data_IF_329348165138
#
_entry.id   IF_329348165138
#
_cell.length_a   1.000
_cell.length_b   1.000
_cell.length_c   1.000
_cell.angle_alpha   90.00
_cell.angle_beta   90.00
_cell.angle_gamma   90.00
#
_symmetry.space_group_name_H-M   'P 1'
#
loop_
_entity.id
_entity.type
_entity.pdbx_description
1 polymer ?
#
# COMPACT_ATOMS: atom_id res chain seq x y z
N UNK A 1 -7.19 60.75 23.14
CA UNK A 1 -7.20 59.97 23.08
C UNK A 1 -8.92 59.27 22.54
N UNK A 2 -9.18 58.01 21.86
CA UNK A 2 -8.14 57.46 20.92
C UNK A 2 -8.88 56.75 19.63
N UNK A 3 -8.67 57.48 18.43
CA UNK A 3 -8.85 56.21 17.24
C UNK A 3 -8.09 55.43 17.31
N UNK A 4 -8.62 54.05 18.20
CA UNK A 4 -7.98 52.91 18.08
C UNK A 4 -8.88 51.53 17.69
N UNK A 5 -10.09 51.95 17.24
CA UNK A 5 -11.06 50.46 17.69
C UNK A 5 -12.01 50.59 16.22
N UNK A 6 -11.08 51.09 14.81
CA UNK A 6 -11.72 51.00 13.89
C UNK A 6 -10.62 50.16 13.39
N UNK A 7 -9.26 49.89 13.52
CA UNK A 7 -8.86 49.08 12.90
C UNK A 7 -8.36 47.67 13.15
N UNK A 8 -8.81 47.38 14.52
CA UNK A 8 -8.93 45.87 15.19
C UNK A 8 -9.73 45.33 13.81
N UNK A 9 -10.75 45.28 13.49
CA UNK A 9 -11.91 44.98 12.38
C UNK A 9 -11.27 44.30 11.19
N UNK A 10 -10.35 45.54 9.96
CA UNK A 10 -9.77 45.08 9.21
C UNK A 10 -8.69 43.94 9.24
N UNK A 11 -8.25 44.18 10.34
CA UNK A 11 -6.90 43.11 11.00
C UNK A 11 -7.90 41.83 10.39
N UNK A 12 -8.58 41.62 11.40
CA UNK A 12 -9.35 40.27 11.88
C UNK A 12 -9.67 40.11 10.75
N UNK A 13 -10.39 40.66 9.86
CA UNK A 13 -11.22 40.03 8.60
C UNK A 13 -10.27 39.84 7.29
N UNK A 14 -8.96 40.28 7.69
CA UNK A 14 -7.83 39.73 6.49
C UNK A 14 -6.96 38.43 6.98
N UNK A 15 -7.01 38.35 8.60
CA UNK A 15 -6.83 37.34 9.60
C UNK A 15 -7.51 36.31 9.65
N UNK A 16 -8.88 35.98 8.86
CA UNK A 16 -9.70 35.14 8.76
C UNK A 16 -9.48 34.59 7.14
N UNK A 17 -9.16 36.29 6.59
CA UNK A 17 -9.69 35.13 5.56
C UNK A 17 -7.86 34.56 4.63
N UNK A 18 -7.15 35.34 5.30
CA UNK A 18 -5.63 34.32 5.33
C UNK A 18 -5.75 33.10 5.53
N UNK A 19 -6.31 32.48 6.85
CA UNK A 19 -6.96 31.49 7.72
C UNK A 19 -7.79 30.34 6.76
N UNK A 20 -8.95 30.65 6.12
CA UNK A 20 -9.63 30.19 4.98
C UNK A 20 -8.53 29.80 4.30
N UNK A 21 -8.00 30.60 3.68
CA UNK A 21 -7.08 30.19 2.26
C UNK A 21 -5.76 29.19 2.55
N UNK A 22 -5.34 29.35 3.85
CA UNK A 22 -4.24 28.33 4.28
C UNK A 22 -4.68 26.83 4.81
N UNK A 23 -5.98 26.48 4.86
CA UNK A 23 -6.77 25.84 5.14
C UNK A 23 -7.14 25.06 3.77
N UNK A 24 -7.56 25.69 2.78
CA UNK A 24 -7.43 24.74 1.25
C UNK A 24 -6.64 24.55 0.53
N UNK A 25 -5.45 24.77 1.19
CA UNK A 25 -3.27 24.32 0.57
C UNK A 25 -3.04 22.66 1.37
N UNK A 26 -3.95 21.92 2.10
CA UNK A 26 -3.11 21.01 2.58
C UNK A 26 -3.52 19.99 2.33
N UNK A 27 -4.39 19.74 1.38
CA UNK A 27 -4.98 17.90 0.92
C UNK A 27 -4.60 18.00 -0.48
N UNK A 28 -3.68 18.16 -1.19
CA UNK A 28 -3.12 16.92 -2.51
C UNK A 28 -4.47 16.14 -2.65
N UNK A 29 -5.27 15.79 -2.95
CA UNK A 29 -6.41 14.27 -3.33
C UNK A 29 -5.81 13.62 -4.31
N UNK A 30 -4.89 12.85 -3.88
CA UNK A 30 -4.11 11.81 -4.67
C UNK A 30 -5.61 10.59 -4.57
N UNK A 31 -5.46 9.67 -5.22
CA UNK A 31 -6.60 8.98 -5.37
C UNK A 31 -5.48 7.66 -6.32
N UNK A 32 -5.41 6.20 -5.55
CA UNK A 32 -5.08 5.45 -5.92
C UNK A 32 -5.83 4.41 -6.34
N UNK A 33 -5.86 4.18 -7.82
CA UNK A 33 -6.44 3.39 -8.93
C UNK A 33 -5.90 2.09 -8.96
N UNK A 34 -6.56 0.87 -8.73
CA UNK A 34 -6.32 -0.09 -8.88
C UNK A 34 -6.64 -0.72 -10.06
N UNK A 35 -6.14 -0.69 -11.28
CA UNK A 35 -7.04 -0.97 -13.13
C UNK A 35 -6.84 -2.70 -13.02
N UNK A 36 -5.78 -3.03 -12.68
CA UNK A 36 -5.53 -4.90 -12.86
C UNK A 36 -4.42 -5.08 -11.47
N UNK A 37 -5.39 -6.30 -11.49
CA UNK A 37 -4.09 -7.50 -10.95
C UNK A 37 -4.36 -8.62 -11.51
N UNK A 38 -2.66 -8.93 -11.97
CA UNK A 38 -2.61 -10.11 -13.05
C UNK A 38 -0.80 -10.40 -12.68
N UNK A 39 -0.98 -12.05 -12.53
CA UNK A 39 -0.15 -13.19 -12.18
C UNK A 39 0.89 -12.87 -13.66
N UNK A 40 2.05 -12.80 -13.69
CA UNK A 40 2.85 -12.59 -14.61
C UNK A 40 2.99 -14.24 -15.30
N UNK A 41 2.66 -13.77 -16.76
CA UNK A 41 2.09 -15.00 -17.77
C UNK A 41 3.73 -15.75 -17.54
N UNK A 42 5.01 -15.04 -16.95
CA UNK A 42 6.24 -15.68 -16.91
C UNK A 42 6.22 -16.50 -15.73
N UNK A 43 5.23 -16.68 -14.55
CA UNK A 43 5.38 -16.88 -13.20
C UNK A 43 5.69 -18.08 -13.15
N UNK A 44 6.55 -18.78 -12.75
CA UNK A 44 6.36 -19.91 -12.23
C UNK A 44 5.64 -20.74 -10.93
N UNK A 45 4.75 -21.20 -11.63
CA UNK A 45 3.43 -21.59 -10.71
C UNK A 45 3.83 -22.88 -10.24
N UNK A 46 4.96 -23.49 -9.95
CA UNK A 46 5.31 -24.51 -9.11
C UNK A 46 5.52 -23.68 -7.44
N UNK A 47 5.65 -22.47 -7.27
CA UNK A 47 6.29 -21.73 -6.15
C UNK A 47 4.68 -21.51 -5.29
N UNK A 48 3.93 -20.59 -5.71
CA UNK A 48 2.64 -20.10 -5.78
C UNK A 48 1.11 -20.30 -6.31
N UNK A 49 0.12 -21.10 -5.79
CA UNK A 49 -0.92 -20.90 -6.55
C UNK A 49 -1.57 -20.19 -5.82
N UNK A 50 -1.91 -19.50 -7.07
CA UNK A 50 -2.94 -18.05 -6.14
C UNK A 50 -4.11 -18.02 -6.71
N UNK A 51 -4.49 -19.14 -6.88
CA UNK A 51 -6.29 -19.95 -6.67
C UNK A 51 -7.13 -18.52 -6.93
N UNK A 52 -7.62 -18.21 -5.63
CA UNK A 52 -8.92 -17.09 -4.99
C UNK A 52 -8.32 -16.18 -5.25
N UNK A 53 -7.06 -16.04 -5.28
CA UNK A 53 -6.83 -14.29 -4.54
C UNK A 53 -7.07 -13.40 -5.59
N UNK A 54 -8.07 -12.42 -4.88
CA UNK A 54 -8.40 -11.00 -5.61
C UNK A 54 -8.43 -9.85 -5.03
N UNK A 55 -8.22 -8.74 -5.36
CA UNK A 55 -8.02 -7.05 -4.93
C UNK A 55 -9.71 -6.77 -5.42
N UNK A 56 -10.17 -5.87 -4.52
CA UNK A 56 -11.00 -5.14 -4.83
C UNK A 56 -10.70 -3.14 -3.61
N UNK A 57 -11.45 -2.29 -4.81
CA UNK A 57 -11.52 -1.24 -4.40
C UNK A 57 -12.63 -1.06 -3.40
N UNK A 58 -12.89 -0.90 -2.14
CA UNK A 58 -13.51 -0.70 -1.43
C UNK A 58 -14.02 0.88 -1.01
N UNK A 59 -13.32 1.52 -1.08
CA UNK A 59 -13.04 3.08 -1.14
C UNK A 59 -11.76 3.95 -1.61
N UNK A 60 -11.87 5.51 -1.11
CA UNK A 60 -10.66 5.95 -1.91
C UNK A 60 -9.90 5.63 -1.22
N UNK A 61 -8.68 4.96 -1.96
CA UNK A 61 -7.66 4.74 -1.39
C UNK A 61 -7.81 3.35 -0.15
N UNK A 62 -8.48 2.70 -0.58
CA UNK A 62 -9.14 1.95 0.66
C UNK A 62 -9.34 0.06 -0.19
N UNK A 63 -8.08 -0.44 -0.11
CA UNK A 63 -8.96 -1.66 -0.81
C UNK A 63 -8.49 -3.09 -0.21
N UNK A 64 -9.46 -3.86 -0.38
CA UNK A 64 -9.34 -5.54 0.12
C UNK A 64 -8.91 -6.48 -0.89
N UNK A 65 -8.00 -7.19 -0.18
CA UNK A 65 -7.72 -8.22 -0.64
C UNK A 65 -8.46 -9.84 -0.21
N UNK A 66 -8.77 -10.72 -0.56
CA UNK A 66 -9.51 -11.53 -0.61
C UNK A 66 -9.56 -13.08 -1.32
N UNK A 67 -9.29 -14.08 -0.74
CA UNK A 67 -8.94 -15.54 -1.20
C UNK A 67 -8.18 -16.32 -0.61
N UNK A 68 -7.59 -17.18 -1.54
CA UNK A 68 -6.85 -18.26 -0.58
C UNK A 68 -5.37 -17.94 -1.98
N UNK A 69 -4.23 -18.49 -1.51
CA UNK A 69 -3.20 -18.78 -1.87
C UNK A 69 -2.08 -19.97 -1.44
N UNK A 70 -1.63 -20.59 -2.23
CA UNK A 70 -0.79 -21.66 -1.70
C UNK A 70 0.60 -21.60 -1.71
N UNK A 71 1.49 -21.84 -0.66
CA UNK A 71 2.83 -21.64 -0.73
C UNK A 71 3.48 -23.19 -1.08
N UNK A 72 4.11 -23.85 -2.43
CA UNK A 72 4.49 -24.82 -2.51
C UNK A 72 5.84 -25.36 -2.02
N UNK A 73 6.78 -24.38 -1.39
CA UNK A 73 7.60 -24.39 -0.99
C UNK A 73 8.25 -23.87 0.23
N UNK A 74 9.43 -24.25 0.50
CA UNK A 74 9.63 -23.33 1.94
C UNK A 74 9.95 -22.07 1.56
N UNK A 75 9.56 -20.77 2.36
CA UNK A 75 9.69 -19.36 2.77
C UNK A 75 11.03 -18.95 3.53
N UNK A 76 12.44 -19.04 3.01
CA UNK A 76 12.99 -18.31 3.96
C UNK A 76 13.92 -17.57 3.33
N UNK A 77 15.13 -17.17 4.11
CA UNK A 77 16.56 -16.46 3.49
C UNK A 77 16.94 -16.36 2.14
N UNK A 78 16.50 -17.59 1.81
CA UNK A 78 17.04 -18.42 0.56
C UNK A 78 16.35 -17.81 -0.83
N UNK A 79 15.16 -17.35 -0.53
CA UNK A 79 14.10 -17.13 -1.54
C UNK A 79 14.02 -15.00 -1.26
N UNK A 80 14.45 -14.46 -2.58
CA UNK A 80 14.13 -13.33 -2.90
C UNK A 80 12.58 -12.38 -3.36
N UNK A 81 12.35 -11.82 -2.12
CA UNK A 81 11.66 -10.74 -2.87
C UNK A 81 11.71 -9.74 -3.18
N UNK A 82 11.22 -9.10 -4.94
CA UNK A 82 11.38 -7.95 -5.87
C UNK A 82 10.29 -6.87 -5.75
N UNK A 83 10.18 -6.28 -4.90
CA UNK A 83 9.24 -5.13 -5.37
C UNK A 83 9.92 -3.85 -6.53
N UNK A 84 9.14 -3.80 -7.50
CA UNK A 84 9.12 -2.67 -8.36
C UNK A 84 8.14 -1.86 -8.99
N UNK A 85 7.94 -0.10 -8.73
CA UNK A 85 6.97 0.16 -8.72
C UNK A 85 7.73 1.58 -9.91
N UNK A 86 6.62 1.66 -10.73
CA UNK A 86 7.05 2.52 -12.25
C UNK A 86 5.96 3.35 -11.94
N UNK A 87 6.32 4.49 -12.72
CA UNK A 87 5.52 5.69 -13.16
C UNK A 87 4.35 4.98 -14.65
N UNK A 88 3.76 5.57 -14.67
CA UNK A 88 2.43 5.45 -15.77
C UNK A 88 2.55 6.14 -16.43
N UNK A 89 3.08 5.89 -17.60
CA UNK A 89 3.04 6.81 -18.70
C UNK A 89 2.12 6.99 -19.40
N UNK A 90 0.95 7.67 -19.36
CA UNK A 90 -0.22 7.89 -19.60
C UNK A 90 -0.03 8.55 -21.03
N UNK A 91 0.77 9.11 -21.46
CA UNK A 91 0.95 9.35 -23.16
C UNK A 91 0.97 8.03 -23.67
N UNK A 92 1.74 7.20 -23.65
CA UNK A 92 1.61 6.02 -24.27
C UNK A 92 1.35 4.76 -23.95
N UNK A 93 0.80 5.23 -22.59
CA UNK A 93 -0.31 3.70 -22.05
C UNK A 93 0.43 2.98 -21.79
N UNK A 94 1.73 3.00 -21.46
CA UNK A 94 2.38 1.66 -20.99
C UNK A 94 3.62 2.26 -19.87
N UNK A 95 4.16 1.15 -18.98
CA UNK A 95 4.86 1.25 -17.54
C UNK A 95 5.63 2.76 -18.09
N UNK A 96 6.25 2.88 -17.52
CA UNK A 96 7.58 4.15 -17.38
C UNK A 96 8.53 4.13 -17.12
N UNK A 97 9.26 4.89 -16.27
CA UNK A 97 10.29 4.34 -15.37
C UNK A 97 10.07 4.17 -13.92
N UNK A 98 11.12 3.40 -13.61
CA UNK A 98 11.07 2.92 -11.96
C UNK A 98 11.37 4.07 -11.41
N UNK A 99 10.83 4.03 -10.53
CA UNK A 99 10.24 4.93 -9.18
C UNK A 99 10.98 4.44 -8.14
N UNK A 100 11.05 3.23 -7.84
CA UNK A 100 11.00 2.80 -6.46
C UNK A 100 11.63 0.67 -6.62
N UNK A 101 12.41 0.28 -6.08
CA UNK A 101 13.08 -0.88 -6.10
C UNK A 101 13.42 -1.17 -4.75
N UNK A 102 13.33 -3.04 -4.75
CA UNK A 102 13.24 -3.29 -3.28
C UNK A 102 13.30 -4.33 -3.98
N UNK A 103 14.85 -5.22 -3.53
CA UNK A 103 15.18 -6.61 -3.17
C UNK A 103 15.87 -7.10 -2.32
N UNK A 104 15.20 -8.18 -1.11
CA UNK A 104 15.38 -8.70 -0.19
C UNK A 104 15.00 -10.03 -0.06
N UNK A 105 15.60 -10.66 0.78
CA UNK A 105 15.09 -12.38 1.54
C UNK A 105 13.80 -11.73 1.87
N UNK A 106 12.84 -12.69 1.66
CA UNK A 106 11.81 -13.22 2.24
C UNK A 106 11.22 -12.62 3.88
N UNK A 107 12.26 -13.55 4.31
CA UNK A 107 12.60 -13.17 6.31
C UNK A 107 12.78 -11.85 6.55
N UNK A 108 13.74 -11.24 5.87
CA UNK A 108 13.91 -9.40 5.92
C UNK A 108 12.86 -8.60 5.48
N UNK A 109 12.20 -8.64 4.36
CA UNK A 109 11.24 -8.18 3.55
C UNK A 109 10.00 -8.06 4.80
N UNK A 110 9.51 -9.49 5.23
CA UNK A 110 8.55 -9.62 6.15
C UNK A 110 8.71 -8.60 7.47
N UNK A 111 9.42 -8.48 8.26
CA UNK A 111 10.55 -8.05 9.06
C UNK A 111 9.84 -6.45 8.97
N UNK A 112 10.56 -6.19 7.89
CA UNK A 112 10.82 -4.42 6.95
C UNK A 112 9.25 -3.80 7.66
N UNK A 113 8.45 -5.06 6.61
CA UNK A 113 6.24 -4.36 6.54
C UNK A 113 6.02 -5.08 7.95
N UNK A 114 6.79 -5.20 8.95
CA UNK A 114 6.18 -5.55 10.36
C UNK A 114 4.42 -4.95 10.76
N UNK A 115 4.34 -3.89 10.29
CA UNK A 115 2.89 -3.13 10.61
C UNK A 115 1.59 -3.72 9.28
N UNK A 116 2.64 -4.05 8.15
CA UNK A 116 1.74 -4.44 7.35
C UNK A 116 1.62 -5.75 7.51
N UNK A 117 2.32 -6.36 7.58
CA UNK A 117 2.39 -8.21 8.30
C UNK A 117 1.03 -8.35 9.42
N UNK A 118 1.45 -7.48 10.18
CA UNK A 118 0.87 -7.84 11.36
C UNK A 118 -0.76 -7.30 11.29
N UNK A 119 -1.19 -6.82 10.12
CA UNK A 119 -2.65 -6.25 9.94
C UNK A 119 -2.93 -8.35 9.19
N UNK A 120 -2.18 -8.39 7.92
CA UNK A 120 -2.39 -9.26 7.29
C UNK A 120 -2.42 -10.80 8.94
N UNK A 121 -1.82 -11.03 9.64
CA UNK A 121 -2.03 -11.84 10.37
C UNK A 121 -3.21 -12.18 11.30
N UNK A 122 -3.65 -11.03 11.49
CA UNK A 122 -5.09 -10.71 12.26
C UNK A 122 -5.87 -11.33 11.86
N UNK A 123 -6.29 -11.14 10.25
CA UNK A 123 -7.34 -11.73 9.19
C UNK A 123 -6.55 -12.62 8.46
N UNK A 124 -5.77 -13.81 8.81
CA UNK A 124 -5.58 -14.83 8.01
C UNK A 124 -4.46 -16.25 8.74
N UNK A 125 -3.99 -17.03 8.35
CA UNK A 125 -3.57 -18.33 9.04
C UNK A 125 -1.89 -17.97 8.70
N UNK A 126 -1.66 -16.81 8.37
CA UNK A 126 -0.18 -16.91 8.03
C UNK A 126 0.69 -17.25 8.88
N UNK A 127 2.15 -17.56 9.06
CA UNK A 127 2.70 -17.69 10.44
C UNK A 127 3.15 -16.44 11.40
N UNK A 128 3.74 -16.45 11.85
CA UNK A 128 4.21 -15.40 12.65
C UNK A 128 5.42 -14.98 12.30
N UNK A 129 6.05 -13.29 12.39
CA UNK A 129 7.11 -13.00 11.77
C UNK A 129 8.78 -13.70 12.44
N UNK A 130 8.36 -13.87 13.65
CA UNK A 130 9.32 -14.21 14.34
C UNK A 130 9.20 -16.38 14.25
N UNK A 131 8.45 -16.68 13.51
CA UNK A 131 8.70 -18.17 12.84
C UNK A 131 9.17 -18.19 11.52
N UNK A 132 10.01 -17.41 11.14
CA UNK A 132 10.37 -17.34 9.80
C UNK A 132 12.00 -17.95 9.84
N UNK A 133 12.69 -19.05 8.72
CA UNK A 133 11.70 -19.76 7.67
C UNK A 133 10.16 -20.57 8.04
N UNK A 134 9.04 -20.09 6.95
CA UNK A 134 8.49 -20.95 7.15
C UNK A 134 8.21 -22.26 6.33
N UNK A 135 7.58 -23.43 6.89
CA UNK A 135 7.52 -24.52 6.26
C UNK A 135 6.40 -24.16 4.95
N UNK A 136 6.32 -25.53 3.86
CA UNK A 136 5.18 -25.27 2.79
C UNK A 136 4.51 -25.01 3.59
N UNK A 137 3.27 -24.13 3.46
CA UNK A 137 2.33 -24.27 3.94
C UNK A 137 0.88 -23.29 3.11
N UNK A 138 -0.33 -23.96 2.70
CA UNK A 138 -1.23 -23.52 2.67
C UNK A 138 -2.74 -22.29 3.44
N UNK A 139 -1.98 -21.51 2.41
CA UNK A 139 -2.66 -19.71 3.38
C UNK A 139 -3.82 -19.68 2.62
N UNK A 140 -4.70 -19.18 3.47
CA UNK A 140 -5.76 -19.00 3.76
C UNK A 140 -5.94 -17.10 4.44
N UNK A 141 -6.43 -16.47 2.90
CA UNK A 141 -6.77 -14.49 3.27
C UNK A 141 -8.18 -14.69 3.97
N UNK A 142 -8.76 -14.54 5.24
CA UNK A 142 -10.17 -14.45 5.91
C UNK A 142 -9.94 -13.07 6.05
N UNK A 143 -10.72 -11.98 5.00
CA UNK A 143 -11.44 -10.83 5.52
C UNK A 143 -12.60 -10.57 4.51
N UNK A 144 -13.85 -11.01 5.88
CA UNK A 144 -14.97 -10.30 6.02
C UNK A 144 -15.13 -8.70 6.12
#
# INVERSE_FOLDING_TARGET
>A
MLFKNLSIGKYFFYCLLIATIIKVQSQTVYSVELNTFEISKNYDTTWIDWNTIRMKQVSRNKFVITGDFSVNRNLGKEQQVSLMIFNYDAEHKKKGMLVYFLEKNVCTFLKDEYDMYTQLLEVSNLPPTDSCPFPKVRLKYFRT
#
